data_IF_506792410077
#
_entry.id   IF_506792410077
#
_cell.length_a   1.000
_cell.length_b   1.000
_cell.length_c   1.000
_cell.angle_alpha   90.00
_cell.angle_beta   90.00
_cell.angle_gamma   90.00
#
_symmetry.space_group_name_H-M   'P 1'
#
loop_
_entity.id
_entity.type
_entity.pdbx_description
1 polymer ?
#
# COMPACT_ATOMS: atom_id res chain seq x y z
N UNK A 1 17.77 -10.32 -30.54
CA UNK A 1 17.44 -10.58 -29.37
C UNK A 1 16.52 -9.95 -28.58
N UNK A 2 14.57 -10.37 -29.04
CA UNK A 2 13.72 -9.18 -27.68
C UNK A 2 14.16 -9.93 -26.67
N UNK A 3 14.54 -9.12 -25.35
CA UNK A 3 14.14 -9.90 -24.12
C UNK A 3 12.60 -9.09 -23.88
N UNK A 4 11.95 -9.78 -23.75
CA UNK A 4 10.55 -9.70 -23.31
C UNK A 4 10.12 -10.35 -21.91
N UNK A 5 10.50 -9.19 -21.28
CA UNK A 5 9.64 -9.31 -19.40
C UNK A 5 8.26 -10.18 -19.53
N UNK A 6 8.16 -11.43 -18.70
CA UNK A 6 6.89 -12.27 -18.77
C UNK A 6 6.10 -11.91 -17.89
N UNK A 7 6.22 -10.61 -16.65
CA UNK A 7 5.39 -9.96 -15.93
C UNK A 7 4.96 -9.03 -16.17
N UNK A 8 5.55 -8.18 -17.59
CA UNK A 8 5.29 -6.77 -17.96
C UNK A 8 4.05 -7.18 -18.85
N UNK A 9 4.36 -7.99 -19.82
CA UNK A 9 3.72 -8.30 -20.75
C UNK A 9 2.53 -9.46 -20.69
N UNK A 10 2.75 -10.33 -19.75
CA UNK A 10 1.92 -11.85 -20.01
C UNK A 10 0.82 -11.56 -18.32
N UNK A 11 1.30 -10.86 -17.33
CA UNK A 11 -0.06 -10.26 -16.16
C UNK A 11 -0.99 -9.48 -16.61
N UNK A 12 -2.03 -9.73 -15.64
CA UNK A 12 -3.10 -8.63 -15.78
C UNK A 12 -2.33 -7.25 -14.91
N UNK A 13 -3.57 -5.83 -15.39
CA UNK A 13 -3.20 -4.76 -14.09
C UNK A 13 -4.21 -5.75 -12.94
N UNK A 14 -3.15 -5.40 -11.57
CA UNK A 14 -1.99 -4.14 -11.50
C UNK A 14 -0.68 -4.64 -11.73
N UNK A 15 -0.57 -5.97 -11.76
CA UNK A 15 0.73 -6.13 -11.88
C UNK A 15 1.56 -6.29 -12.84
N UNK A 16 0.96 -5.42 -13.46
CA UNK A 16 2.20 -5.69 -14.80
C UNK A 16 2.48 -3.95 -14.67
N UNK A 17 2.79 -2.93 -14.16
CA UNK A 17 2.53 -2.25 -13.95
C UNK A 17 2.95 -1.74 -12.30
N UNK A 18 3.66 -2.52 -11.56
CA UNK A 18 4.16 -2.78 -10.69
C UNK A 18 5.25 -1.76 -10.06
N UNK A 19 6.30 -2.07 -10.91
CA UNK A 19 7.32 -1.48 -11.21
C UNK A 19 7.54 -0.22 -11.68
N UNK A 20 6.54 0.48 -12.22
CA UNK A 20 6.63 2.13 -12.48
C UNK A 20 5.83 2.76 -10.88
N UNK A 21 4.78 1.74 -10.51
CA UNK A 21 4.25 2.24 -9.06
C UNK A 21 5.26 2.33 -7.93
N UNK A 22 6.08 1.24 -8.01
CA UNK A 22 6.87 1.52 -7.32
C UNK A 22 8.14 2.69 -7.15
N UNK A 23 8.22 2.65 -8.60
CA UNK A 23 9.78 3.50 -8.86
C UNK A 23 9.04 4.98 -8.72
N UNK A 24 7.23 5.44 -8.69
CA UNK A 24 6.73 6.74 -8.44
C UNK A 24 6.74 6.79 -6.90
N UNK A 25 6.24 5.87 -6.22
CA UNK A 25 6.47 6.00 -4.66
C UNK A 25 8.13 6.16 -4.41
N UNK A 26 8.76 5.53 -4.43
CA UNK A 26 10.06 6.01 -4.22
C UNK A 26 10.65 7.16 -4.59
N UNK A 27 10.52 7.88 -5.40
CA UNK A 27 10.74 9.15 -5.94
C UNK A 27 9.57 10.11 -5.21
N UNK A 28 8.33 9.94 -4.47
CA UNK A 28 7.75 10.54 -3.64
C UNK A 28 7.51 10.40 -2.18
N UNK A 29 8.47 10.40 -1.79
CA UNK A 29 8.51 9.83 -0.41
C UNK A 29 7.21 10.56 0.87
N UNK A 30 7.30 11.61 0.39
CA UNK A 30 5.87 12.49 1.23
C UNK A 30 4.69 11.77 1.13
N UNK A 31 4.28 11.06 -0.48
CA UNK A 31 3.14 10.57 -0.31
C UNK A 31 3.33 8.97 0.33
N UNK A 32 4.28 8.31 0.25
CA UNK A 32 4.42 7.42 0.91
C UNK A 32 4.25 7.12 2.26
N UNK A 33 4.76 8.51 3.01
CA UNK A 33 4.67 8.76 4.29
C UNK A 33 2.77 9.28 4.74
N UNK A 34 2.49 9.93 3.36
CA UNK A 34 0.65 9.73 3.36
C UNK A 34 -0.04 8.49 3.39
N UNK A 35 0.36 7.86 2.51
CA UNK A 35 -0.12 6.46 2.33
C UNK A 35 0.31 5.74 3.29
N UNK A 36 1.33 5.73 3.91
CA UNK A 36 1.71 4.57 5.12
C UNK A 36 1.32 4.73 6.74
N UNK A 37 0.47 5.84 6.92
CA UNK A 37 0.28 6.45 7.91
C UNK A 37 -1.33 6.80 7.65
N UNK A 38 -1.93 6.64 6.62
CA UNK A 38 -3.20 6.84 6.28
C UNK A 38 -3.97 5.20 6.35
N UNK A 39 -2.90 4.07 6.02
CA UNK A 39 -2.79 2.75 6.06
C UNK A 39 -2.65 2.07 7.31
N UNK A 40 -2.06 2.99 7.80
CA UNK A 40 -1.49 2.08 9.36
C UNK A 40 -2.47 3.18 10.38
N UNK A 41 -3.70 3.75 10.32
CA UNK A 41 -4.24 4.48 11.40
C UNK A 41 -4.31 4.04 12.68
N UNK A 42 -3.64 4.27 13.68
CA UNK A 42 -3.36 3.80 15.27
C UNK A 42 -4.40 4.91 15.43
N UNK A 43 -5.16 5.81 14.91
CA UNK A 43 -6.47 6.47 15.54
C UNK A 43 -7.34 5.90 15.62
N UNK A 44 -7.50 4.70 14.33
CA UNK A 44 -8.72 4.09 14.18
C UNK A 44 -8.73 2.97 14.84
N UNK A 45 -7.43 1.98 14.86
CA UNK A 45 -7.65 0.84 15.80
C UNK A 45 -7.41 1.60 17.46
N UNK A 46 -7.19 2.38 17.76
CA UNK A 46 -7.40 2.62 19.12
C UNK A 46 -8.41 2.89 19.82
N UNK A 47 -9.23 3.38 18.41
CA UNK A 47 -11.01 3.66 18.93
C UNK A 47 -11.45 2.52 18.93
N UNK A 48 -11.14 1.23 17.55
CA UNK A 48 -11.71 0.43 18.02
C UNK A 48 -11.40 -0.44 19.07
N UNK A 49 -9.96 -1.08 19.57
CA UNK A 49 -9.43 -1.26 20.89
C UNK A 49 -10.45 -0.74 21.68
N UNK A 50 -10.39 0.78 21.73
CA UNK A 50 -10.97 1.22 23.58
C UNK A 50 -12.22 0.70 23.70
N UNK A 51 -13.24 1.18 22.18
CA UNK A 51 -14.95 0.76 22.05
C UNK A 51 -14.90 -0.87 22.90
N UNK A 52 -13.98 -1.78 22.30
CA UNK A 52 -13.94 -3.22 22.44
C UNK A 52 -13.50 -3.10 24.34
N UNK A 53 -12.69 -2.54 24.64
CA UNK A 53 -12.31 -2.32 26.16
C UNK A 53 -13.39 -2.14 26.82
N UNK A 54 -14.43 -0.88 26.65
CA UNK A 54 -15.36 -0.55 27.07
C UNK A 54 -16.28 -1.13 26.97
N UNK A 55 -16.83 -2.11 26.25
CA UNK A 55 -17.96 -3.06 26.46
C UNK A 55 -17.63 -4.20 27.05
N UNK A 56 -16.41 -4.64 27.40
CA UNK A 56 -15.65 -5.69 27.75
C UNK A 56 -15.31 -5.88 29.23
N UNK A 57 -15.29 -4.26 29.38
CA UNK A 57 -14.53 -4.49 30.76
C UNK A 57 -16.24 -4.10 32.23
#
# INVERSE_FOLDING_TARGET
VFVKDVWKEHTGWPLNDMERSYKFMVKHVQLWKVAFHSSSPRWVHCLYLAAFAAIYA
#
